data_IF_725916053203
#
_entry.id   IF_725916053203
#
_cell.length_a   1.000
_cell.length_b   1.000
_cell.length_c   1.000
_cell.angle_alpha   90.00
_cell.angle_beta   90.00
_cell.angle_gamma   90.00
#
_symmetry.space_group_name_H-M   'P 1'
#
loop_
_entity.id
_entity.type
_entity.pdbx_description
1 polymer ?
#
# COMPACT_ATOMS: atom_id res chain seq x y z
N UNK A 1 21.68 44.87 43.21
CA UNK A 1 20.22 44.12 42.94
C UNK A 1 20.83 43.89 41.32
N UNK A 2 21.00 42.78 40.68
CA UNK A 2 21.38 42.51 39.23
C UNK A 2 19.74 42.27 38.81
N UNK A 3 19.45 42.61 37.68
CA UNK A 3 18.12 42.14 36.97
C UNK A 3 18.64 41.21 36.03
N UNK A 4 18.37 39.64 36.46
CA UNK A 4 18.89 38.90 34.65
C UNK A 4 17.40 38.61 34.28
N UNK A 5 17.87 39.57 32.85
CA UNK A 5 16.61 39.01 32.03
C UNK A 5 16.71 38.27 30.87
N UNK A 6 16.45 36.55 31.40
CA UNK A 6 15.77 35.94 30.69
C UNK A 6 15.59 35.75 29.15
N UNK A 7 16.11 35.39 27.98
CA UNK A 7 15.62 35.83 26.79
C UNK A 7 14.16 34.62 26.73
N UNK A 8 12.98 34.62 26.45
CA UNK A 8 12.06 34.60 26.02
C UNK A 8 12.06 33.53 24.40
N UNK A 9 13.00 32.37 24.75
CA UNK A 9 13.06 31.61 23.06
C UNK A 9 11.21 31.65 22.53
N UNK A 10 10.98 31.85 21.76
CA UNK A 10 9.56 31.64 21.27
C UNK A 10 9.79 30.73 19.81
N UNK A 11 9.37 29.31 20.58
CA UNK A 11 9.43 28.16 19.62
C UNK A 11 8.62 28.84 18.52
N UNK A 12 9.09 28.84 17.25
CA UNK A 12 8.17 29.03 16.08
C UNK A 12 7.68 27.90 15.91
N UNK A 13 6.37 27.23 16.00
CA UNK A 13 5.69 25.83 15.60
C UNK A 13 5.62 26.43 13.83
N UNK A 14 6.63 26.00 13.19
CA UNK A 14 5.67 25.88 11.59
C UNK A 14 5.06 24.74 11.67
N UNK A 15 3.98 25.35 11.28
CA UNK A 15 2.55 24.24 10.97
C UNK A 15 3.24 24.28 9.69
N UNK A 16 3.73 23.01 9.54
CA UNK A 16 4.03 22.51 8.07
C UNK A 16 2.92 21.87 7.57
N UNK A 17 2.37 22.81 6.55
CA UNK A 17 0.92 22.38 5.86
C UNK A 17 1.47 20.47 5.17
N UNK A 18 0.11 19.96 5.09
CA UNK A 18 0.49 18.96 4.04
C UNK A 18 0.69 19.47 2.51
N UNK A 19 1.39 18.32 2.16
CA UNK A 19 2.48 19.03 0.76
C UNK A 19 0.68 18.87 0.09
N UNK A 20 0.49 19.60 -1.34
CA UNK A 20 -0.39 19.78 -2.20
C UNK A 20 -0.05 18.40 -2.94
N UNK A 21 -1.40 18.23 -4.14
CA UNK A 21 -0.92 17.33 -5.02
C UNK A 21 -0.54 17.45 -5.98
N UNK A 22 0.70 17.13 -7.10
CA UNK A 22 1.50 17.63 -7.64
C UNK A 22 1.16 17.93 -9.00
N UNK A 23 0.96 19.22 -9.61
CA UNK A 23 0.34 19.37 -10.93
C UNK A 23 0.52 18.63 -11.89
N UNK A 24 1.89 17.89 -12.36
CA UNK A 24 2.06 17.02 -13.20
C UNK A 24 2.55 15.70 -12.00
N UNK A 25 1.69 14.56 -13.19
CA UNK A 25 1.96 13.48 -12.00
C UNK A 25 3.58 12.59 -12.27
N UNK A 26 4.26 12.35 -11.06
CA UNK A 26 5.81 11.65 -10.91
C UNK A 26 5.84 10.88 -12.27
N UNK A 27 7.42 11.14 -12.81
CA UNK A 27 7.69 10.05 -13.98
C UNK A 27 8.59 9.03 -13.34
N UNK A 28 8.17 8.12 -13.95
CA UNK A 28 9.63 7.12 -13.44
C UNK A 28 10.72 7.24 -13.05
N UNK A 29 11.12 7.02 -11.75
CA UNK A 29 12.57 6.87 -11.41
C UNK A 29 12.64 5.05 -10.76
N UNK A 30 14.28 5.16 -10.54
CA UNK A 30 15.19 3.81 -10.48
C UNK A 30 14.24 3.48 -8.77
N UNK A 31 13.15 2.59 -8.58
CA UNK A 31 13.74 2.13 -7.67
C UNK A 31 14.73 1.68 -6.60
N UNK A 32 14.33 2.66 -5.10
CA UNK A 32 15.45 1.79 -4.04
C UNK A 32 15.57 0.15 -4.29
N UNK A 33 16.32 -0.32 -3.86
CA UNK A 33 17.01 -2.01 -3.50
C UNK A 33 15.96 -2.22 -2.83
N UNK A 34 15.00 -3.49 -2.56
CA UNK A 34 14.29 -4.04 -1.52
C UNK A 34 15.37 -4.33 -0.37
N UNK A 35 14.60 -3.92 0.71
CA UNK A 35 15.41 -4.01 2.12
C UNK A 35 14.68 -5.31 2.23
N UNK A 36 15.90 -6.21 2.94
CA UNK A 36 15.74 -8.04 3.80
C UNK A 36 15.43 -7.34 5.27
N UNK A 37 15.60 -6.09 5.85
CA UNK A 37 15.19 -5.97 7.24
C UNK A 37 14.52 -4.57 7.74
N UNK A 38 14.27 -4.40 9.16
CA UNK A 38 13.76 -3.16 9.24
C UNK A 38 12.58 -2.68 8.47
N UNK A 39 11.81 -3.56 8.63
CA UNK A 39 10.42 -3.47 8.19
C UNK A 39 9.34 -3.25 9.70
N UNK A 40 8.63 -2.14 9.27
CA UNK A 40 7.16 -2.04 10.04
C UNK A 40 6.10 -2.76 9.12
N UNK A 41 5.20 -4.04 9.96
CA UNK A 41 5.01 -4.80 8.79
C UNK A 41 3.08 -5.06 9.20
N UNK A 42 2.78 -5.13 8.31
CA UNK A 42 1.00 -5.29 8.53
C UNK A 42 0.73 -6.43 7.78
N UNK A 43 -0.18 -7.15 8.61
CA UNK A 43 -0.94 -8.73 7.45
C UNK A 43 -2.13 -8.42 7.56
N UNK A 44 -2.94 -8.69 6.41
CA UNK A 44 -4.27 -9.06 6.73
C UNK A 44 -4.78 -10.40 5.90
N UNK A 45 -5.92 -11.25 6.01
CA UNK A 45 -5.93 -12.43 5.46
C UNK A 45 -7.85 -12.53 5.51
N UNK A 46 -8.33 -12.99 4.34
CA UNK A 46 -9.15 -14.14 4.27
C UNK A 46 -9.89 -15.23 3.79
N UNK A 47 -10.28 -16.21 4.10
CA UNK A 47 -10.41 -17.62 3.74
C UNK A 47 -11.65 -17.34 2.40
N UNK A 48 -11.83 -17.65 1.52
CA UNK A 48 -12.31 -17.87 -0.05
C UNK A 48 -12.80 -18.85 -0.37
N UNK A 49 -14.26 -18.71 -0.58
CA UNK A 49 -14.52 -20.18 -1.17
C UNK A 49 -14.48 -20.57 -2.66
N UNK A 50 -13.22 -20.07 -3.07
CA UNK A 50 -12.97 -20.59 -4.31
C UNK A 50 -11.53 -20.92 -4.42
N UNK A 51 -10.58 -21.71 -5.38
CA UNK A 51 -10.10 -21.92 -5.48
C UNK A 51 -8.66 -20.89 -6.10
N UNK A 52 -7.57 -21.39 -6.12
CA UNK A 52 -6.18 -20.44 -6.91
C UNK A 52 -6.59 -19.93 -7.68
N UNK A 53 -6.81 -20.76 -8.77
CA UNK A 53 -7.14 -20.48 -9.90
C UNK A 53 -8.28 -19.56 -9.93
N UNK A 54 -9.44 -20.15 -9.60
CA UNK A 54 -11.09 -18.63 -9.64
C UNK A 54 -10.77 -17.18 -9.07
N UNK A 55 -10.07 -17.78 -7.97
CA UNK A 55 -9.45 -16.73 -7.12
C UNK A 55 -8.47 -15.73 -7.95
N UNK A 56 -7.75 -16.29 -9.03
CA UNK A 56 -7.09 -15.48 -9.12
C UNK A 56 -7.30 -14.90 -11.00
N UNK A 57 -8.90 -15.81 -11.41
CA UNK A 57 -9.22 -15.41 -12.79
C UNK A 57 -10.21 -14.04 -12.15
N UNK A 58 -11.01 -14.37 -11.06
CA UNK A 58 -11.71 -13.28 -10.63
C UNK A 58 -11.05 -11.96 -10.30
N UNK A 59 -9.44 -12.00 -9.18
CA UNK A 59 -9.26 -10.41 -9.66
C UNK A 59 -8.18 -10.28 -10.91
N UNK A 60 -8.11 -11.00 -12.12
CA UNK A 60 -7.64 -10.20 -13.35
C UNK A 60 -8.91 -9.83 -13.53
N UNK A 61 -10.73 -10.05 -13.88
CA UNK A 61 -11.51 -9.21 -14.26
C UNK A 61 -12.22 -7.92 -13.40
N UNK A 62 -11.57 -8.21 -11.99
CA UNK A 62 -11.75 -7.44 -11.16
C UNK A 62 -10.56 -6.93 -10.39
N UNK A 63 -9.63 -5.87 -10.55
CA UNK A 63 -8.24 -6.11 -10.15
C UNK A 63 -8.83 -5.67 -8.22
N UNK A 64 -7.84 -6.02 -7.22
CA UNK A 64 -7.80 -5.60 -6.03
C UNK A 64 -7.76 -4.10 -5.39
N UNK A 65 -7.40 -3.73 -6.38
CA UNK A 65 -7.53 -2.15 -5.51
C UNK A 65 -8.88 -1.32 -5.79
N UNK A 66 -9.69 -2.18 -6.69
CA UNK A 66 -11.14 -1.45 -6.48
C UNK A 66 -11.92 -1.67 -5.77
N UNK A 67 -11.47 -2.84 -4.68
CA UNK A 67 -11.91 -3.40 -2.93
C UNK A 67 -11.54 -2.09 -1.81
N UNK A 68 -10.38 -1.33 -2.15
CA UNK A 68 -9.90 -0.21 -1.24
C UNK A 68 -10.98 0.79 -0.93
N UNK A 69 -11.01 1.16 0.25
CA UNK A 69 -11.86 2.58 0.57
C UNK A 69 -11.19 2.88 1.61
N UNK A 70 -11.24 4.34 1.36
CA UNK A 70 -10.31 5.53 1.85
C UNK A 70 -10.17 5.46 3.86
N UNK A 71 -9.25 5.62 3.90
CA UNK A 71 -9.82 6.13 5.75
C UNK A 71 -9.61 7.42 6.43
N UNK A 72 -9.10 7.71 7.05
CA UNK A 72 -8.71 9.22 8.24
C UNK A 72 -7.81 10.17 6.91
N UNK A 73 -6.49 9.21 6.41
CA UNK A 73 -5.26 9.69 6.34
C UNK A 73 -4.76 8.76 5.56
N UNK A 74 -5.14 7.66 4.64
CA UNK A 74 -5.17 6.60 3.30
C UNK A 74 -5.81 7.04 2.41
N UNK A 75 -5.86 7.20 1.41
CA UNK A 75 -6.55 7.00 0.38
C UNK A 75 -6.47 6.47 -0.74
N UNK A 76 -7.50 5.57 -1.55
CA UNK A 76 -7.09 4.70 -2.41
C UNK A 76 -6.63 4.98 -3.75
N UNK A 77 -6.51 4.13 -4.45
CA UNK A 77 -6.25 4.61 -5.85
C UNK A 77 -7.93 4.35 -6.82
N UNK A 78 -7.50 5.57 -7.58
CA UNK A 78 -8.66 5.47 -8.33
C UNK A 78 -8.26 5.71 -9.62
N UNK A 79 -6.97 5.33 -10.17
CA UNK A 79 -6.87 5.31 -11.45
C UNK A 79 -5.45 4.95 -11.89
N UNK A 80 -4.89 4.31 -12.68
CA UNK A 80 -3.95 3.68 -13.17
C UNK A 80 -2.92 4.00 -14.45
N UNK A 81 -1.97 4.17 -14.49
CA UNK A 81 -1.42 4.27 -15.29
C UNK A 81 0.20 3.00 -16.23
N UNK A 82 0.09 2.37 -17.14
CA UNK A 82 1.55 1.45 -17.12
C UNK A 82 2.61 2.73 -17.71
N UNK A 83 3.56 2.17 -16.88
CA UNK A 83 4.50 3.15 -17.66
C UNK A 83 5.47 1.96 -18.20
N UNK A 84 5.87 1.18 -17.67
CA UNK A 84 6.57 0.38 -18.06
C UNK A 84 5.97 -1.06 -18.65
N UNK A 85 6.42 -2.02 -19.65
CA UNK A 85 6.56 -3.78 -20.04
C UNK A 85 4.25 -3.43 -19.94
N UNK A 86 4.38 -4.73 -19.53
CA UNK A 86 2.55 -5.23 -19.60
C UNK A 86 2.04 -5.66 -17.73
N UNK A 87 1.25 -4.56 -17.14
CA UNK A 87 1.19 -5.09 -15.86
C UNK A 87 0.76 -6.43 -15.43
N UNK A 88 1.32 -6.98 -13.98
CA UNK A 88 1.13 -8.39 -13.74
C UNK A 88 2.69 -9.02 -14.51
N UNK A 89 3.30 -9.25 -15.16
CA UNK A 89 4.44 -9.29 -16.05
C UNK A 89 5.58 -8.64 -14.73
N UNK A 90 6.50 -10.00 -14.31
CA UNK A 90 7.90 -9.01 -13.44
C UNK A 90 8.63 -8.15 -14.37
N UNK A 91 8.99 -7.45 -13.61
CA UNK A 91 9.69 -5.86 -13.82
C UNK A 91 8.35 -4.89 -14.12
N UNK A 92 7.13 -4.81 -15.00
CA UNK A 92 6.46 -3.73 -15.21
C UNK A 92 5.96 -2.90 -13.70
N UNK A 93 5.99 -1.83 -14.60
CA UNK A 93 5.76 -0.77 -14.07
C UNK A 93 4.30 0.18 -14.14
N UNK A 94 3.22 0.64 -12.86
CA UNK A 94 2.79 1.55 -13.05
C UNK A 94 2.84 2.39 -12.21
N UNK A 95 1.88 3.22 -12.59
CA UNK A 95 1.77 4.74 -11.86
C UNK A 95 0.06 4.70 -11.41
N UNK A 96 0.23 4.87 -9.73
CA UNK A 96 -1.62 4.80 -9.77
C UNK A 96 -1.78 6.42 -8.81
N UNK A 97 -2.98 7.29 -9.22
CA UNK A 97 -3.65 7.96 -8.72
C UNK A 97 -4.28 7.88 -7.26
N UNK A 98 -3.72 8.75 -6.28
CA UNK A 98 -5.02 8.19 -5.53
C UNK A 98 -6.20 8.96 -4.98
N UNK A 99 -7.18 8.64 -4.34
CA UNK A 99 -8.46 10.27 -4.37
C UNK A 99 -8.16 11.51 -4.06
N UNK A 100 -6.95 11.88 -3.04
CA UNK A 100 -6.64 12.82 -2.58
C UNK A 100 -5.65 13.50 -3.68
N UNK A 101 -5.62 12.98 -5.53
CA UNK A 101 -5.09 13.60 -6.18
C UNK A 101 -3.66 13.48 -5.80
N UNK A 102 -3.04 12.91 -5.04
CA UNK A 102 -1.34 12.16 -4.58
C UNK A 102 -1.42 11.09 -5.49
N UNK A 103 0.07 10.46 -5.56
CA UNK A 103 0.49 9.60 -6.60
C UNK A 103 1.52 8.53 -5.54
N UNK A 104 1.68 7.54 -6.17
CA UNK A 104 2.60 6.52 -5.69
C UNK A 104 2.84 5.32 -7.52
N UNK A 105 4.40 5.57 -7.38
CA UNK A 105 4.76 4.04 -8.69
C UNK A 105 4.65 2.93 -7.83
N UNK A 106 4.61 1.64 -8.55
CA UNK A 106 4.44 0.59 -8.26
C UNK A 106 5.82 -0.56 -9.35
N UNK A 107 6.29 -1.53 -8.62
CA UNK A 107 6.58 -2.54 -9.87
C UNK A 107 6.32 -3.83 -9.63
N UNK A 108 6.33 -4.66 -10.28
CA UNK A 108 5.63 -6.22 -9.81
C UNK A 108 7.03 -7.20 -9.95
N UNK A 109 7.52 -7.58 -9.00
CA UNK A 109 8.33 -8.02 -8.48
C UNK A 109 8.42 -9.85 -9.02
N UNK A 110 7.33 -10.41 -8.81
CA UNK A 110 7.15 -11.31 -8.40
C UNK A 110 5.30 -11.74 -8.95
N UNK A 111 5.13 -12.77 -10.02
CA UNK A 111 3.53 -13.11 -10.38
C UNK A 111 3.85 -14.56 -10.73
N UNK A 112 3.21 -15.40 -9.52
CA UNK A 112 2.79 -16.60 -9.66
C UNK A 112 1.62 -17.35 -9.12
N UNK A 113 1.22 -18.34 -9.44
CA UNK A 113 -0.11 -18.74 -8.96
C UNK A 113 -0.59 -18.79 -7.28
N UNK A 114 0.74 -18.69 -6.45
CA UNK A 114 0.58 -18.57 -5.21
C UNK A 114 0.95 -17.21 -4.40
N UNK A 115 1.75 -16.25 -5.39
CA UNK A 115 2.77 -15.42 -4.91
C UNK A 115 2.35 -14.34 -5.97
N UNK A 116 1.62 -13.56 -5.62
CA UNK A 116 1.80 -11.30 -6.27
C UNK A 116 2.74 -10.60 -5.07
N UNK A 117 3.94 -10.43 -5.86
CA UNK A 117 4.64 -9.49 -5.14
C UNK A 117 5.04 -8.14 -5.83
N UNK A 118 4.91 -7.08 -5.07
CA UNK A 118 5.29 -5.72 -5.70
C UNK A 118 6.18 -4.58 -4.55
N UNK A 119 6.88 -3.59 -5.16
CA UNK A 119 7.55 -2.58 -4.64
C UNK A 119 6.64 -1.58 -4.81
N UNK A 120 6.01 -0.48 -3.85
CA UNK A 120 5.68 0.82 -4.38
C UNK A 120 6.78 1.56 -3.53
N UNK A 121 7.04 2.54 -4.44
CA UNK A 121 7.69 4.20 -4.10
C UNK A 121 7.00 5.36 -4.94
N UNK A 122 7.93 6.47 -4.55
CA UNK A 122 7.76 7.62 -4.56
C UNK A 122 6.13 7.96 -4.50
N UNK A 123 6.29 8.06 -3.16
CA UNK A 123 5.07 8.61 -2.45
C UNK A 123 5.37 10.33 -2.70
N UNK A 124 4.05 11.03 -2.82
CA UNK A 124 3.49 12.40 -3.07
C UNK A 124 2.95 13.01 -2.15
N UNK A 125 2.35 11.99 -1.56
CA UNK A 125 1.33 12.46 0.10
C UNK A 125 1.86 12.86 1.10
N UNK A 126 1.55 13.32 2.39
CA UNK A 126 2.07 13.33 3.78
C UNK A 126 2.06 11.98 4.32
N UNK A 127 1.47 11.51 4.59
CA UNK A 127 0.86 10.23 5.19
C UNK A 127 2.36 9.10 4.97
N UNK A 128 3.03 8.97 3.74
CA UNK A 128 3.96 8.39 3.03
C UNK A 128 5.49 9.13 3.27
N UNK A 129 5.27 10.23 4.22
CA UNK A 129 6.54 11.02 3.83
C UNK A 129 8.02 10.32 4.83
N UNK A 130 7.57 9.49 5.63
CA UNK A 130 8.57 8.78 6.20
C UNK A 130 8.72 7.32 5.71
N UNK A 131 8.25 7.26 4.61
CA UNK A 131 8.63 5.51 3.77
C UNK A 131 9.78 5.68 2.58
N UNK A 132 10.05 4.95 2.96
CA UNK A 132 11.45 4.79 2.02
C UNK A 132 10.71 3.66 0.76
N UNK A 133 10.13 2.70 0.99
CA UNK A 133 9.33 1.67 0.18
C UNK A 133 8.37 1.05 0.73
N UNK A 134 7.63 0.26 -0.54
CA UNK A 134 6.74 -0.75 0.90
C UNK A 134 6.81 -2.15 -0.03
N UNK A 135 7.02 -2.96 0.18
CA UNK A 135 7.57 -4.27 0.03
C UNK A 135 6.21 -5.01 0.32
N UNK A 136 5.03 -5.12 -0.95
CA UNK A 136 3.64 -5.66 -0.62
C UNK A 136 3.93 -7.31 -1.50
N UNK A 137 3.11 -7.98 -0.54
CA UNK A 137 3.24 -9.60 -0.82
C UNK A 137 1.71 -10.24 -0.59
N UNK A 138 1.27 -10.87 -1.79
CA UNK A 138 0.03 -11.26 -1.55
C UNK A 138 0.44 -12.57 -2.14
N UNK A 139 -0.32 -13.24 -0.89
CA UNK A 139 -0.34 -15.27 -0.97
C UNK A 139 -1.68 -15.62 -0.81
N UNK A 140 -1.84 -16.62 -2.00
CA UNK A 140 -2.73 -17.61 -2.20
C UNK A 140 -2.42 -18.70 -1.80
N UNK A 141 -3.17 -19.83 -0.81
CA UNK A 141 -2.51 -20.61 0.19
C UNK A 141 -3.93 -21.37 -0.13
N UNK A 142 -3.78 -22.30 -0.37
CA UNK A 142 -4.74 -23.40 -0.49
C UNK A 142 -4.98 -23.80 0.75
N UNK A 143 -6.32 -24.05 0.73
CA UNK A 143 -7.31 -24.35 2.29
C UNK A 143 -7.87 -25.94 1.66
N UNK A 144 -8.05 -25.92 0.41
CA UNK A 144 -9.04 -27.19 -0.02
C UNK A 144 -9.18 -27.17 -1.38
N UNK A 145 -9.87 -27.83 -2.23
CA UNK A 145 -9.87 -27.91 -3.61
C UNK A 145 -11.16 -26.25 -4.00
N UNK A 146 -11.76 -25.71 -3.20
CA UNK A 146 -12.64 -24.94 -3.36
C UNK A 146 -12.64 -24.16 -2.55
N UNK A 147 -11.60 -23.39 -1.73
CA UNK A 147 -10.94 -22.68 -0.37
C UNK A 147 -9.50 -22.62 -0.82
N UNK A 148 -9.30 -20.84 -0.41
CA UNK A 148 -7.98 -20.41 -0.39
C UNK A 148 -7.95 -18.93 0.69
N UNK A 149 -7.04 -19.21 1.19
CA UNK A 149 -6.87 -18.12 1.81
C UNK A 149 -6.09 -17.32 1.34
N UNK A 150 -6.39 -15.69 1.23
CA UNK A 150 -5.81 -14.78 0.54
C UNK A 150 -4.95 -14.13 1.96
N UNK A 151 -3.99 -13.56 1.64
CA UNK A 151 -3.17 -13.10 2.68
C UNK A 151 -1.96 -11.80 2.22
N UNK A 152 -2.97 -10.82 2.68
CA UNK A 152 -1.70 -9.01 2.41
C UNK A 152 -0.65 -9.31 3.44
N UNK A 153 0.00 -8.75 3.26
CA UNK A 153 0.97 -8.06 3.92
C UNK A 153 1.76 -6.79 3.05
N UNK A 154 2.03 -5.66 3.88
CA UNK A 154 2.62 -4.58 3.48
C UNK A 154 4.01 -4.97 4.54
N UNK A 155 5.15 -5.00 3.91
CA UNK A 155 6.26 -4.23 4.49
C UNK A 155 6.77 -2.93 4.51
N UNK A 156 6.91 -1.85 5.00
CA UNK A 156 7.02 -0.38 5.29
C UNK A 156 8.05 -0.37 5.73
N UNK A 157 9.46 0.04 4.65
CA UNK A 157 10.37 0.34 4.98
C UNK A 157 10.39 1.98 5.47
N UNK A 158 10.89 2.17 6.69
CA UNK A 158 10.81 3.49 7.18
C UNK A 158 12.47 4.22 6.60
N UNK A 159 12.49 5.22 6.04
CA UNK A 159 14.17 6.01 5.83
C UNK A 159 14.59 6.45 6.72
N UNK A 160 14.25 6.06 7.86
CA UNK A 160 15.46 6.15 9.74
C UNK A 160 14.42 5.52 10.31
N UNK A 161 15.20 5.04 11.85
CA UNK A 161 14.80 5.35 12.61
C UNK A 161 14.06 5.79 13.51
N UNK A 162 14.18 6.95 12.83
CA UNK A 162 12.92 8.33 13.65
C UNK A 162 11.56 8.22 12.49
N UNK A 163 11.75 7.76 11.78
CA UNK A 163 10.90 8.21 10.57
C UNK A 163 9.69 6.82 11.30
N UNK A 164 10.82 5.39 11.73
CA UNK A 164 9.65 4.07 11.98
C UNK A 164 8.77 4.75 13.02
N UNK A 165 9.76 5.22 13.97
CA UNK A 165 7.91 5.61 15.24
C UNK A 165 6.78 6.04 14.85
N UNK A 166 6.78 7.05 13.53
CA UNK A 166 5.64 7.60 12.50
C UNK A 166 5.04 6.77 11.75
N UNK A 167 5.84 6.21 11.26
CA UNK A 167 5.21 4.46 10.39
C UNK A 167 4.16 3.66 11.14
N UNK A 168 5.07 3.58 12.77
CA UNK A 168 4.54 2.61 13.84
C UNK A 168 3.22 3.19 14.35
N UNK A 169 3.25 4.41 14.29
CA UNK A 169 1.98 5.28 14.49
C UNK A 169 0.75 5.01 13.71
N UNK A 170 1.30 4.88 12.29
CA UNK A 170 0.12 4.56 11.32
C UNK A 170 -0.32 3.21 10.99
N UNK A 171 0.42 2.18 11.79
CA UNK A 171 0.07 0.89 11.93
C UNK A 171 -1.76 0.77 11.80
N UNK A 172 -2.62 1.08 12.70
CA UNK A 172 -3.59 1.12 12.95
C UNK A 172 -4.37 1.22 11.75
N UNK A 173 -4.18 2.58 11.78
CA UNK A 173 -4.89 2.69 9.84
C UNK A 173 -4.90 2.19 8.91
N UNK A 174 -3.67 1.86 9.03
CA UNK A 174 -3.24 0.81 7.41
C UNK A 174 -3.68 -0.31 7.56
N UNK A 175 -3.74 -1.28 8.90
CA UNK A 175 -4.32 -2.28 8.76
C UNK A 175 -6.07 -2.56 8.87
N UNK A 176 -6.58 -1.04 9.01
CA UNK A 176 -7.94 -1.12 8.75
C UNK A 176 -8.26 -0.78 7.49
N UNK A 177 -6.95 -0.24 6.88
CA UNK A 177 -7.24 -0.02 5.08
C UNK A 177 -7.54 -1.09 4.60
N UNK A 178 -6.02 -2.25 4.77
CA UNK A 178 -5.81 -3.20 3.92
C UNK A 178 -7.07 -4.57 4.52
N UNK A 179 -7.82 -4.51 6.18
CA UNK A 179 -8.52 -5.30 6.47
C UNK A 179 -9.95 -5.26 5.39
N UNK A 180 -10.25 -3.57 5.75
CA UNK A 180 -11.73 -3.55 4.44
C UNK A 180 -11.31 -4.18 3.28
N UNK A 181 -10.23 -3.72 2.60
CA UNK A 181 -10.17 -3.90 0.85
C UNK A 181 -9.70 -5.48 1.28
N UNK A 182 -9.81 -6.54 2.02
CA UNK A 182 -9.66 -7.59 1.91
C UNK A 182 -11.02 -8.27 2.24
N UNK A 183 -11.49 -7.79 3.23
CA UNK A 183 -12.78 -8.37 3.54
C UNK A 183 -13.93 -8.34 2.38
N UNK A 184 -13.87 -7.00 2.09
CA UNK A 184 -14.78 -6.60 0.72
C UNK A 184 -14.56 -7.54 -0.43
N UNK A 185 -13.21 -8.19 -1.07
CA UNK A 185 -12.86 -8.41 -2.27
C UNK A 185 -13.52 -9.70 -1.56
N UNK A 186 -13.05 -10.37 -0.12
CA UNK A 186 -13.04 -11.98 -0.16
C UNK A 186 -15.03 -12.03 -0.30
N UNK A 187 -15.68 -10.85 0.18
CA UNK A 187 -17.12 -11.17 -0.15
C UNK A 187 -17.67 -11.07 -1.65
N UNK A 188 -17.25 -10.39 -2.14
CA UNK A 188 -17.36 -10.39 -3.85
C UNK A 188 -16.92 -11.65 -4.26
N UNK A 189 -15.84 -12.03 -4.22
CA UNK A 189 -15.20 -13.15 -4.90
C UNK A 189 -16.44 -14.29 -3.94
N UNK A 190 -16.47 -14.49 -2.79
CA UNK A 190 -17.79 -15.63 -2.30
C UNK A 190 -18.83 -15.17 -3.29
N UNK A 191 -19.71 -14.36 -3.59
CA UNK A 191 -20.54 -13.99 -3.94
C UNK A 191 -20.97 -14.45 -5.76
N UNK A 192 -19.49 -14.42 -6.51
CA UNK A 192 -19.52 -15.36 -7.77
C UNK A 192 -19.35 -16.90 -7.15
N UNK A 193 -18.97 -17.49 -6.75
CA UNK A 193 -18.96 -19.09 -5.82
C UNK A 193 -20.36 -19.67 -5.92
N UNK A 194 -21.46 -18.81 -5.35
CA UNK A 194 -22.82 -18.74 -5.29
C UNK A 194 -23.28 -19.09 -6.57
N UNK A 195 -22.66 -18.67 -7.69
CA UNK A 195 -23.94 -18.53 -9.35
C UNK A 195 -23.49 -19.62 -10.14
N UNK A 196 -22.36 -20.48 -9.46
CA UNK A 196 -22.05 -21.58 -10.10
C UNK A 196 -22.98 -23.13 -10.01
#
# INVERSE_FOLDING_TARGET
MRILILPLMALLASCSSAPLPPDVPPSYSEPPAVATDGFVSVTTSADIPLSIEDLRAFLLDTPFITFLEPTDTISPPIAEETLIGEWLSAGAVRRLQLEDGHYVIERVLENRPELFSYQAWVFTNAAARGVDHIYGVQRFIELGLKETRFEWTYNVKPKSALTAIFVGRQVPELTEFMNTGTQAMAAAAGATANVE
#
